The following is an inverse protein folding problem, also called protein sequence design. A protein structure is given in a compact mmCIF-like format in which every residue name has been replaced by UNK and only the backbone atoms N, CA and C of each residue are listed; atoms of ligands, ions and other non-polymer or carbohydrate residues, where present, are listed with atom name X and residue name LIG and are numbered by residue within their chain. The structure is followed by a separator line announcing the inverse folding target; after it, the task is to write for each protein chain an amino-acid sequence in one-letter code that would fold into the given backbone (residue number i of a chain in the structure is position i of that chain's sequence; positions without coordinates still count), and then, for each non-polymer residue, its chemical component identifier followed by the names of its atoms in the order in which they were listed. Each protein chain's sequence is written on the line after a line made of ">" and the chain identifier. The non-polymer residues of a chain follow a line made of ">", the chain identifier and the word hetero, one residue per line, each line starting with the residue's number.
data_IF_043133608663
#
_entry.id   IF_043133608663
#
_cell.length_a   1.000
_cell.length_b   1.000
_cell.length_c   1.000
_cell.angle_alpha   90.00
_cell.angle_beta   90.00
_cell.angle_gamma   90.00
#
_symmetry.space_group_name_H-M   'P 1'
#
loop_
_entity.id
_entity.type
_entity.pdbx_description
1 polymer ?
#
# COMPACT_ATOMS: atom_id res chain seq x y z
N UNK A 1 31.04 -0.44 -18.24
CA UNK A 1 30.24 -1.02 -16.98
C UNK A 1 29.11 -1.24 -16.81
N UNK A 2 28.42 -2.66 -16.78
CA UNK A 2 27.42 -2.92 -16.90
C UNK A 2 25.82 -2.13 -16.17
N UNK A 3 25.21 -1.43 -16.65
CA UNK A 3 23.96 -1.31 -15.77
C UNK A 3 23.19 -2.35 -15.27
N UNK A 4 23.12 -1.97 -13.61
CA UNK A 4 22.70 -3.25 -13.43
C UNK A 4 20.94 -3.04 -13.39
N UNK A 5 20.11 -4.07 -14.06
CA UNK A 5 18.90 -4.29 -14.17
C UNK A 5 18.29 -4.76 -12.56
N UNK A 6 17.58 -3.76 -12.04
CA UNK A 6 17.12 -3.72 -10.48
C UNK A 6 15.93 -4.92 -10.72
N UNK A 7 16.23 -6.17 -11.02
CA UNK A 7 15.46 -7.40 -11.19
C UNK A 7 14.90 -7.45 -9.82
N UNK A 8 14.57 -6.68 -8.88
CA UNK A 8 13.43 -6.41 -7.59
C UNK A 8 12.19 -7.48 -7.91
N UNK A 9 12.27 -8.52 -8.03
CA UNK A 9 11.19 -9.17 -7.41
C UNK A 9 10.65 -9.44 -6.28
N UNK A 10 10.11 -7.91 -5.70
CA UNK A 10 9.93 -7.63 -4.20
C UNK A 10 8.91 -8.63 -4.07
N UNK A 11 9.32 -9.47 -3.05
CA UNK A 11 8.19 -10.37 -2.04
C UNK A 11 7.62 -9.71 -1.14
N UNK A 12 6.30 -10.01 -1.18
CA UNK A 12 5.71 -9.13 0.38
C UNK A 12 5.19 -10.15 1.21
N UNK A 13 4.90 -10.29 2.60
CA UNK A 13 4.96 -11.33 3.37
C UNK A 13 3.69 -10.75 3.66
N UNK A 14 2.39 -11.63 3.69
CA UNK A 14 1.01 -11.40 3.80
C UNK A 14 1.10 -11.28 5.60
N UNK A 15 0.91 -10.07 6.13
CA UNK A 15 0.89 -9.70 7.56
C UNK A 15 -0.51 -10.41 8.29
N UNK A 16 -1.00 -10.92 7.84
CA UNK A 16 -2.71 -11.75 8.11
C UNK A 16 -2.43 -13.61 8.06
N UNK A 17 -1.85 -14.36 7.29
CA UNK A 17 -1.40 -15.72 7.29
C UNK A 17 0.21 -16.46 7.14
N UNK A 18 1.36 -15.19 6.49
CA UNK A 18 2.61 -15.59 6.43
C UNK A 18 3.24 -16.09 5.26
N UNK A 19 2.09 -15.58 4.39
CA UNK A 19 2.24 -16.71 3.11
C UNK A 19 3.29 -15.61 2.29
N UNK A 20 3.73 -15.87 1.41
CA UNK A 20 5.24 -15.01 0.59
C UNK A 20 4.26 -14.85 -0.77
N UNK A 21 4.37 -13.54 -1.13
CA UNK A 21 3.49 -13.22 -2.63
C UNK A 21 4.28 -12.77 -3.37
N UNK A 22 4.14 -12.51 -4.39
CA UNK A 22 4.94 -12.06 -5.74
C UNK A 22 4.42 -10.55 -5.46
N UNK A 23 5.44 -10.11 -6.22
CA UNK A 23 5.22 -8.16 -6.22
C UNK A 23 3.99 -8.16 -7.03
N UNK A 24 3.08 -7.11 -7.10
CA UNK A 24 2.05 -6.32 -7.27
C UNK A 24 0.91 -7.08 -7.20
N UNK A 25 0.69 -8.36 -6.39
CA UNK A 25 -0.37 -8.55 -5.95
C UNK A 25 -0.83 -7.83 -4.87
N UNK A 26 -2.42 -7.59 -5.27
CA UNK A 26 -3.57 -6.86 -3.99
C UNK A 26 -3.74 -7.55 -3.00
N UNK A 27 -4.32 -8.84 -3.49
CA UNK A 27 -4.44 -10.20 -1.95
C UNK A 27 -3.99 -10.84 -2.26
N UNK A 28 -3.62 -11.41 -0.69
CA UNK A 28 -3.31 -12.92 -0.74
C UNK A 28 -3.39 -13.71 -1.07
N UNK A 29 -2.77 -14.39 -1.77
CA UNK A 29 -2.64 -15.78 -3.09
C UNK A 29 -3.10 -17.19 -2.03
N UNK A 30 -3.05 -16.71 -0.88
CA UNK A 30 -3.66 -17.94 0.30
C UNK A 30 -4.73 -17.60 0.85
N UNK A 31 -4.91 -16.73 1.68
CA UNK A 31 -5.57 -16.03 2.45
C UNK A 31 -6.56 -15.08 2.04
N UNK A 32 -6.63 -14.74 0.67
CA UNK A 32 -7.13 -13.40 0.00
C UNK A 32 -7.46 -12.37 1.43
N UNK A 33 -6.43 -12.34 2.02
CA UNK A 33 -6.16 -10.75 3.04
C UNK A 33 -5.08 -9.83 2.16
N UNK A 34 -5.58 -8.83 1.89
CA UNK A 34 -5.27 -7.59 1.20
C UNK A 34 -3.80 -7.15 1.82
N UNK A 35 -3.29 -6.97 0.92
CA UNK A 35 -1.65 -6.83 0.98
C UNK A 35 -0.73 -5.31 0.96
N UNK A 36 -2.01 -4.31 0.17
CA UNK A 36 -2.01 -2.92 0.12
C UNK A 36 -3.11 -2.26 0.67
N UNK A 37 -3.02 -0.59 1.32
CA UNK A 37 -4.39 -0.71 1.48
C UNK A 37 -4.51 0.56 0.18
N UNK A 38 -5.46 0.09 -0.44
CA UNK A 38 -6.27 1.25 -2.02
C UNK A 38 -7.31 2.12 -0.99
N UNK A 39 -7.70 2.02 0.38
CA UNK A 39 -9.20 2.56 0.48
C UNK A 39 -8.74 3.72 1.24
N UNK A 40 -7.21 4.05 1.81
CA UNK A 40 -7.12 4.98 2.49
C UNK A 40 -6.22 5.67 1.63
N UNK A 41 -6.09 7.27 1.68
CA UNK A 41 -4.73 7.81 1.53
C UNK A 41 -4.11 8.93 3.04
N UNK A 42 -3.11 9.00 3.17
CA UNK A 42 -2.55 10.05 4.15
C UNK A 42 -2.34 11.75 3.63
N UNK A 43 -2.92 12.31 4.69
CA UNK A 43 -2.87 13.77 4.41
C UNK A 43 -1.23 13.93 4.26
N UNK A 44 -0.74 14.78 2.87
CA UNK A 44 0.36 15.22 3.10
C UNK A 44 0.92 16.45 4.06
N UNK A 45 -0.15 17.08 4.54
CA UNK A 45 0.03 18.37 5.43
C UNK A 45 0.26 17.92 6.84
N UNK A 46 -0.89 16.90 7.36
CA UNK A 46 -0.86 16.42 8.93
C UNK A 46 -0.26 15.06 8.82
N UNK A 47 -0.36 14.22 8.32
CA UNK A 47 -0.45 12.50 8.40
C UNK A 47 -1.41 11.43 8.43
N UNK A 48 -2.45 12.30 8.49
CA UNK A 48 -4.21 11.71 9.09
C UNK A 48 -4.66 10.80 7.95
N UNK A 49 -4.94 9.80 8.06
CA UNK A 49 -5.29 8.55 7.44
C UNK A 49 -6.54 9.04 7.25
N UNK A 50 -7.39 9.53 5.85
CA UNK A 50 -8.29 9.59 5.50
C UNK A 50 -8.37 8.35 4.23
N UNK A 51 -10.28 8.50 4.41
CA UNK A 51 -10.75 7.35 3.21
C UNK A 51 -10.56 8.44 1.68
N UNK A 52 -10.17 7.39 0.83
CA UNK A 52 -10.24 7.82 -0.90
C UNK A 52 -11.23 8.68 -1.45
N UNK A 53 -12.13 8.36 -0.46
CA UNK A 53 -13.45 8.97 -0.81
C UNK A 53 -13.69 10.56 -0.41
N UNK A 54 -12.94 10.86 0.24
CA UNK A 54 -12.94 12.42 1.16
C UNK A 54 -11.57 13.37 0.35
N UNK A 55 -12.62 14.30 -0.36
CA UNK A 55 -11.67 15.17 -1.19
C UNK A 55 -10.76 16.40 0.08
N UNK A 56 -10.98 15.91 1.16
CA UNK A 56 -10.56 16.88 2.28
C UNK A 56 -10.17 16.01 3.46
N UNK A 57 -8.99 16.25 4.04
CA UNK A 57 -8.83 15.87 5.82
C UNK A 57 -9.84 16.04 6.53
N UNK A 58 -10.07 15.17 6.88
CA UNK A 58 -10.65 15.07 8.43
C UNK A 58 -10.32 15.56 9.73
N UNK A 59 -8.89 16.16 9.56
CA UNK A 59 -8.12 16.73 10.92
C UNK A 59 -8.15 18.18 10.71
N UNK A 60 -6.81 18.56 9.37
CA UNK A 60 -6.37 19.51 9.33
C UNK A 60 -7.29 20.46 8.41
N UNK A 61 -8.16 19.63 7.73
CA UNK A 61 -8.89 20.28 6.02
C UNK A 61 -8.28 20.41 5.23
N UNK A 62 -7.27 20.44 4.85
CA UNK A 62 -6.75 21.00 3.83
C UNK A 62 -7.64 19.82 2.65
N UNK A 63 -7.10 19.79 1.48
CA UNK A 63 -7.14 18.93 0.68
C UNK A 63 -6.58 17.61 0.70
N UNK A 64 -6.85 16.40 0.27
CA UNK A 64 -5.94 15.10 -0.23
C UNK A 64 -5.57 14.96 -1.44
#
# INVERSE_FOLDING_TARGET
>A
MVEIKKDSSEIQVCNKCGEINYDGVNFCQDCGGMLNDFTHVFCEVCGEKNSIENKTCTECKNIL
#
